data_IF_522575439607
#
_entry.id   IF_522575439607
#
_cell.length_a   1.000
_cell.length_b   1.000
_cell.length_c   1.000
_cell.angle_alpha   90.00
_cell.angle_beta   90.00
_cell.angle_gamma   90.00
#
_symmetry.space_group_name_H-M   'P 1'
#
loop_
_entity.id
_entity.type
_entity.pdbx_description
1 polymer ?
#
# COMPACT_ATOMS: atom_id res chain seq x y z
N UNK A 1 -22.44 -9.43 -43.34
CA UNK A 1 -22.83 -9.08 -42.37
C UNK A 1 -22.67 -9.95 -41.14
N UNK A 2 -21.45 -9.83 -40.30
CA UNK A 2 -21.12 -10.46 -39.44
C UNK A 2 -20.74 -9.61 -38.22
N UNK A 3 -21.89 -9.90 -36.97
CA UNK A 3 -21.80 -8.49 -36.23
C UNK A 3 -20.80 -9.17 -35.25
N UNK A 4 -19.24 -8.48 -34.72
CA UNK A 4 -18.47 -8.71 -33.93
C UNK A 4 -19.41 -8.26 -32.30
N UNK A 5 -19.59 -9.40 -31.61
CA UNK A 5 -20.05 -9.15 -30.07
C UNK A 5 -18.65 -8.98 -29.91
N UNK A 6 -18.32 -7.36 -29.08
CA UNK A 6 -17.15 -7.73 -28.21
C UNK A 6 -17.85 -7.44 -27.22
N UNK A 7 -17.05 -8.63 -26.16
CA UNK A 7 -17.02 -9.30 -24.74
C UNK A 7 -16.00 -8.22 -23.91
N UNK A 8 -17.04 -7.19 -23.55
CA UNK A 8 -16.50 -6.61 -22.49
C UNK A 8 -16.56 -7.38 -21.49
N UNK A 9 -15.46 -8.10 -21.27
CA UNK A 9 -15.13 -8.86 -19.31
C UNK A 9 -15.15 -7.66 -18.96
N UNK A 10 -16.05 -7.63 -17.90
CA UNK A 10 -15.62 -6.39 -16.67
C UNK A 10 -15.23 -7.25 -15.60
N UNK A 11 -14.08 -7.16 -15.13
CA UNK A 11 -13.73 -7.54 -14.10
C UNK A 11 -14.66 -7.13 -12.79
N UNK A 12 -15.10 -7.96 -12.71
CA UNK A 12 -15.96 -8.17 -11.20
C UNK A 12 -15.05 -8.68 -10.66
N UNK A 13 -14.37 -7.85 -9.96
CA UNK A 13 -13.74 -7.79 -8.46
C UNK A 13 -15.00 -8.14 -7.43
N UNK A 14 -15.02 -9.60 -6.69
CA UNK A 14 -16.36 -9.96 -6.15
C UNK A 14 -16.38 -8.57 -4.73
N UNK A 15 -17.00 -7.76 -5.10
CA UNK A 15 -17.23 -6.78 -4.07
C UNK A 15 -18.03 -7.13 -3.42
N UNK A 16 -17.04 -7.99 -1.95
CA UNK A 16 -18.21 -8.53 -1.10
C UNK A 16 -18.78 -7.09 -0.49
N UNK A 17 -20.24 -7.35 -0.02
CA UNK A 17 -20.98 -6.36 0.59
C UNK A 17 -20.56 -5.52 1.74
N UNK A 18 -19.74 -4.20 1.30
CA UNK A 18 -19.01 -4.18 2.29
C UNK A 18 -20.00 -2.88 3.20
N UNK A 19 -20.25 -3.25 4.27
CA UNK A 19 -21.09 -2.52 4.96
C UNK A 19 -20.12 -1.80 6.43
N UNK A 20 -20.83 -0.63 6.92
CA UNK A 20 -19.69 0.42 7.70
C UNK A 20 -19.73 -0.16 9.48
N UNK A 21 -18.43 -0.18 9.97
CA UNK A 21 -18.01 -1.25 11.03
C UNK A 21 -19.28 0.00 12.04
N UNK A 22 -19.92 -0.59 12.97
CA UNK A 22 -20.85 -0.69 13.51
C UNK A 22 -20.12 -0.13 15.05
N UNK A 23 -19.45 -1.46 15.48
CA UNK A 23 -17.96 -0.87 16.37
C UNK A 23 -16.84 -0.81 16.42
N UNK A 24 -16.53 0.55 15.92
CA UNK A 24 -15.02 1.06 15.87
C UNK A 24 -14.06 0.68 16.60
N UNK A 25 -14.95 0.85 17.98
CA UNK A 25 -13.91 0.70 19.03
C UNK A 25 -13.33 -0.43 19.13
N UNK A 26 -14.09 -1.19 18.87
CA UNK A 26 -13.59 -3.00 19.36
C UNK A 26 -12.69 -3.11 18.02
N UNK A 27 -13.00 -3.14 16.74
CA UNK A 27 -12.07 -2.93 15.52
C UNK A 27 -10.72 -1.77 16.09
N UNK A 28 -10.73 -0.76 16.60
CA UNK A 28 -9.47 0.06 16.71
C UNK A 28 -8.81 -0.68 17.76
N UNK A 29 -9.43 -1.28 18.79
CA UNK A 29 -8.48 -1.87 19.44
C UNK A 29 -7.96 -3.40 19.39
N UNK A 30 -8.20 -4.09 18.50
CA UNK A 30 -8.27 -5.44 17.90
C UNK A 30 -7.19 -5.09 16.98
N UNK A 31 -7.06 -3.98 15.80
CA UNK A 31 -5.74 -3.63 14.72
C UNK A 31 -5.00 -2.98 15.53
N UNK A 32 -5.44 -2.38 16.75
CA UNK A 32 -3.96 -2.01 17.61
C UNK A 32 -3.53 -2.89 18.03
N UNK A 33 -3.96 -4.11 18.39
CA UNK A 33 -3.55 -5.06 19.43
C UNK A 33 -2.78 -6.01 18.46
N UNK A 34 -2.98 -6.23 17.67
CA UNK A 34 -2.57 -7.31 16.67
C UNK A 34 -1.25 -6.99 15.93
N UNK A 35 -1.61 -5.25 15.41
CA UNK A 35 -0.12 -4.56 14.66
C UNK A 35 0.34 -4.09 15.65
N UNK A 36 0.53 -3.98 16.52
CA UNK A 36 1.57 -3.53 18.04
C UNK A 36 2.70 -4.66 18.45
N UNK A 37 2.62 -5.72 17.52
CA UNK A 37 3.20 -7.29 18.04
C UNK A 37 4.10 -7.26 16.74
N UNK A 38 3.52 -6.15 15.41
CA UNK A 38 4.12 -6.21 14.37
C UNK A 38 5.90 -5.90 14.37
N UNK A 39 7.13 -6.52 14.04
CA UNK A 39 8.17 -5.83 13.68
C UNK A 39 8.43 -5.93 12.67
N UNK A 40 8.33 -7.00 11.83
CA UNK A 40 8.77 -6.67 10.66
C UNK A 40 7.44 -7.54 9.57
N UNK A 41 7.57 -7.59 8.43
CA UNK A 41 7.33 -7.79 7.45
C UNK A 41 7.46 -8.36 6.14
N UNK A 42 7.43 -9.56 5.54
CA UNK A 42 8.46 -9.45 4.57
C UNK A 42 7.15 -10.58 3.56
N UNK A 43 6.62 -10.03 1.96
CA UNK A 43 5.67 -10.65 1.26
C UNK A 43 6.07 -10.70 -0.31
N UNK A 44 5.48 -11.84 -1.05
CA UNK A 44 5.75 -11.34 -1.96
C UNK A 44 4.43 -10.00 -2.45
N UNK A 45 5.08 -9.31 -3.63
CA UNK A 45 4.03 -8.08 -4.28
C UNK A 45 3.86 -8.24 -5.46
N UNK A 46 2.61 -7.63 -5.76
CA UNK A 46 1.91 -7.14 -7.15
C UNK A 46 1.98 -5.95 -6.97
N UNK A 47 2.74 -5.31 -8.35
CA UNK A 47 2.25 -4.01 -8.02
C UNK A 47 0.95 -3.54 -9.80
N UNK A 48 -0.15 -3.44 -9.69
CA UNK A 48 -0.64 -2.54 -10.96
C UNK A 48 -0.65 -1.29 -11.22
N UNK A 49 -0.35 -0.44 -12.03
CA UNK A 49 -0.16 0.80 -12.38
C UNK A 49 -1.47 1.29 -13.69
N UNK A 50 -2.44 1.48 -13.19
CA UNK A 50 -3.55 1.84 -14.84
C UNK A 50 -2.56 3.61 -14.19
N UNK A 51 -3.18 3.50 -16.25
CA UNK A 51 -2.67 4.89 -16.28
C UNK A 51 -3.78 5.11 -17.55
N UNK A 52 -4.71 6.36 -17.08
CA UNK A 52 -5.76 6.47 -18.20
C UNK A 52 -5.29 6.87 -19.34
N UNK A 53 -4.19 7.69 -19.49
CA UNK A 53 -3.77 8.54 -20.55
C UNK A 53 -3.11 7.74 -21.83
N UNK A 54 -2.93 6.10 -21.76
CA UNK A 54 -2.10 5.35 -22.14
C UNK A 54 -3.70 4.17 -22.73
N UNK A 55 -4.56 3.99 -21.76
CA UNK A 55 -5.37 2.83 -21.61
C UNK A 55 -4.59 1.94 -21.67
N UNK A 56 -3.76 1.75 -20.13
CA UNK A 56 -2.99 0.92 -20.14
C UNK A 56 -2.40 0.45 -18.71
N UNK A 57 -2.66 -0.49 -17.91
CA UNK A 57 -1.67 -1.46 -16.95
C UNK A 57 -0.65 -1.60 -16.78
N UNK A 58 0.48 -1.32 -16.20
CA UNK A 58 1.80 -1.74 -15.93
C UNK A 58 1.79 -2.95 -14.70
N UNK A 59 1.99 -3.75 -15.12
CA UNK A 59 2.11 -5.28 -13.92
C UNK A 59 3.69 -4.92 -13.40
N UNK A 60 4.13 -4.94 -12.51
CA UNK A 60 5.30 -5.32 -11.77
C UNK A 60 4.91 -6.29 -10.45
N UNK A 61 5.87 -7.32 -10.44
CA UNK A 61 6.26 -8.18 -9.43
C UNK A 61 7.67 -8.39 -8.63
N UNK A 62 7.68 -8.57 -7.87
CA UNK A 62 8.73 -8.38 -6.43
C UNK A 62 8.49 -9.01 -5.23
N UNK A 63 9.13 -8.29 -4.43
CA UNK A 63 8.99 -8.63 -3.04
C UNK A 63 9.41 -7.63 -2.52
N UNK A 64 8.19 -7.46 -1.07
CA UNK A 64 8.45 -6.29 -0.14
C UNK A 64 8.56 -6.69 1.02
N UNK A 65 9.89 -5.81 1.71
CA UNK A 65 9.76 -6.00 3.47
C UNK A 65 9.60 -5.30 4.07
N UNK A 66 9.09 -5.44 5.39
CA UNK A 66 9.10 -4.08 6.46
C UNK A 66 9.73 -4.30 7.49
N UNK A 67 10.45 -2.81 8.05
CA UNK A 67 11.07 -3.76 9.25
C UNK A 67 10.88 -2.07 10.33
N UNK A 68 10.20 -2.84 11.43
CA UNK A 68 9.87 -0.99 12.51
C UNK A 68 11.08 -1.02 12.96
N UNK A 69 11.17 0.24 13.04
CA UNK A 69 9.99 1.23 13.08
C UNK A 69 9.45 1.63 11.55
N UNK A 70 10.44 2.27 10.91
CA UNK A 70 10.57 3.05 9.38
C UNK A 70 11.73 2.18 8.67
N UNK A 71 11.70 1.07 8.34
CA UNK A 71 12.44 0.07 7.08
C UNK A 71 11.74 -0.41 6.07
N UNK A 72 11.52 0.17 4.65
CA UNK A 72 11.28 -0.33 3.94
C UNK A 72 11.90 -0.79 2.70
N UNK A 73 11.30 -2.08 2.16
CA UNK A 73 11.92 -1.93 0.77
C UNK A 73 11.39 -2.69 -0.21
N UNK A 74 10.72 -2.13 -1.34
CA UNK A 74 10.19 -2.61 -2.46
C UNK A 74 11.27 -3.11 -3.68
N UNK A 75 11.18 -4.16 -4.15
CA UNK A 75 12.62 -5.34 -4.65
C UNK A 75 11.79 -5.80 -6.08
N UNK A 76 11.43 -5.15 -7.05
CA UNK A 76 10.58 -5.79 -8.33
C UNK A 76 11.93 -6.21 -8.97
N UNK A 77 11.71 -7.04 -9.69
CA UNK A 77 12.17 -7.71 -10.49
C UNK A 77 11.49 -7.77 -12.22
N UNK A 78 10.44 -7.55 -11.88
CA UNK A 78 9.63 -7.94 -13.39
C UNK A 78 8.50 -6.68 -13.41
N UNK A 79 8.58 -6.28 -14.53
CA UNK A 79 9.27 -6.02 -16.28
C UNK A 79 10.52 -5.64 -16.24
N UNK A 80 11.24 -4.91 -15.19
CA UNK A 80 12.55 -4.75 -15.17
C UNK A 80 12.92 -5.14 -13.80
N UNK A 81 13.94 -4.94 -13.11
CA UNK A 81 14.56 -4.57 -12.06
C UNK A 81 14.79 -3.86 -11.84
N UNK A 82 13.91 -2.91 -10.72
CA UNK A 82 13.60 -1.64 -9.93
C UNK A 82 13.75 -2.05 -8.41
N UNK A 83 14.59 -1.09 -7.45
CA UNK A 83 14.35 -1.47 -6.01
C UNK A 83 14.00 0.07 -5.32
N UNK A 84 13.08 0.41 -4.46
CA UNK A 84 13.30 1.53 -3.28
C UNK A 84 12.69 0.95 -2.25
N UNK A 85 13.83 2.05 -1.24
CA UNK A 85 14.73 1.30 -0.13
C UNK A 85 13.77 2.68 0.52
N UNK A 86 13.46 2.37 1.77
CA UNK A 86 13.07 3.85 2.93
C UNK A 86 14.10 3.18 3.88
N UNK A 87 14.83 3.93 4.59
CA UNK A 87 15.45 3.91 5.57
C UNK A 87 15.52 4.76 6.60
N UNK A 88 14.67 4.87 7.74
CA UNK A 88 14.67 5.99 8.62
C UNK A 88 13.77 7.66 7.51
N UNK A 89 14.82 8.46 7.34
CA UNK A 89 14.58 9.63 6.83
C UNK A 89 15.62 9.52 5.21
N UNK A 90 16.05 8.32 4.83
CA UNK A 90 16.59 8.49 3.61
C UNK A 90 16.02 7.21 2.63
N UNK A 91 15.59 7.95 1.38
CA UNK A 91 15.11 7.16 0.05
C UNK A 91 16.28 7.34 -0.59
N UNK A 92 16.51 5.51 -1.01
CA UNK A 92 17.08 4.67 -2.15
C UNK A 92 16.39 4.22 -3.07
N UNK A 93 16.29 4.63 -4.47
CA UNK A 93 16.51 4.12 -5.20
C UNK A 93 17.20 3.20 -6.20
N UNK A 94 17.11 2.11 -6.83
CA UNK A 94 18.28 1.25 -7.72
C UNK A 94 17.42 0.97 -8.99
N UNK A 95 17.75 1.72 -10.05
CA UNK A 95 17.29 1.50 -11.54
C UNK A 95 17.86 0.83 -12.24
N UNK A 96 18.48 -0.22 -12.97
CA UNK A 96 19.32 -0.73 -14.41
C UNK A 96 20.71 -0.29 -13.92
N UNK A 97 20.89 -0.86 -11.98
CA UNK A 97 22.27 -0.43 -11.96
C UNK A 97 23.09 1.01 -11.37
N UNK A 98 21.74 1.25 -11.77
CA UNK A 98 21.67 3.24 -11.09
C UNK A 98 21.47 3.45 -10.05
N UNK A 99 21.95 4.13 -9.00
CA UNK A 99 21.64 4.87 -7.61
C UNK A 99 21.20 5.55 -7.61
N UNK A 100 20.68 6.43 -7.20
CA UNK A 100 19.83 7.45 -6.69
C UNK A 100 19.35 7.41 -5.19
N UNK A 101 19.63 8.53 -4.45
CA UNK A 101 19.12 8.67 -2.87
C UNK A 101 19.21 10.23 -2.57
N UNK A 102 18.06 10.15 -1.97
CA UNK A 102 17.58 11.55 -1.19
C UNK A 102 16.86 11.59 0.24
N UNK A 103 17.12 12.55 0.87
CA UNK A 103 16.52 12.87 1.90
C UNK A 103 15.20 13.24 1.95
N UNK A 104 14.11 12.64 2.73
CA UNK A 104 12.70 12.74 2.99
C UNK A 104 12.74 14.12 3.98
N UNK A 105 13.01 14.38 5.10
CA UNK A 105 13.37 15.11 6.13
C UNK A 105 13.05 16.86 5.19
N UNK A 106 13.54 17.08 3.89
CA UNK A 106 13.58 18.42 3.57
C UNK A 106 11.84 18.00 2.43
N UNK A 107 11.08 17.40 2.34
CA UNK A 107 10.29 17.32 1.97
C UNK A 107 8.72 16.85 2.67
N UNK A 108 7.63 17.63 3.12
CA UNK A 108 6.86 17.47 3.74
C UNK A 108 5.82 16.31 3.26
N UNK A 109 5.96 16.01 1.99
CA UNK A 109 4.48 15.31 1.53
C UNK A 109 5.13 13.91 1.21
N UNK A 110 6.73 13.84 1.39
CA UNK A 110 7.80 12.58 1.17
C UNK A 110 7.48 11.68 2.86
N UNK A 111 7.19 12.92 3.38
CA UNK A 111 7.74 12.63 4.77
C UNK A 111 5.77 11.91 5.25
N UNK A 112 5.37 12.67 4.80
CA UNK A 112 3.78 12.22 4.88
C UNK A 112 3.71 10.85 4.21
N UNK A 113 3.80 10.92 2.98
CA UNK A 113 3.79 9.69 2.26
C UNK A 113 4.79 8.45 3.03
N UNK A 114 5.71 8.50 3.65
CA UNK A 114 6.08 7.41 4.35
C UNK A 114 5.89 6.80 5.47
N UNK A 115 5.10 8.15 6.12
CA UNK A 115 4.20 7.72 7.47
C UNK A 115 3.24 7.16 7.10
N UNK A 116 2.22 7.47 6.17
CA UNK A 116 1.12 7.01 5.67
C UNK A 116 1.18 5.28 4.96
N UNK A 117 2.62 4.83 4.45
CA UNK A 117 3.21 3.73 4.23
C UNK A 117 3.42 2.87 5.62
N UNK A 118 3.97 3.60 6.54
CA UNK A 118 4.53 2.81 7.70
C UNK A 118 2.69 2.37 8.88
N UNK A 119 2.16 3.20 8.65
CA UNK A 119 0.80 3.38 9.37
C UNK A 119 -0.08 2.30 8.60
N UNK A 120 0.02 2.09 7.29
CA UNK A 120 -1.07 1.26 6.52
C UNK A 120 -0.06 -0.02 6.80
N UNK A 121 1.40 -0.56 6.75
CA UNK A 121 1.63 -1.85 7.26
C UNK A 121 1.39 -1.83 8.71
N UNK A 122 1.36 -1.09 10.04
CA UNK A 122 1.75 -1.45 10.97
C UNK A 122 0.09 -1.24 11.47
N UNK A 123 -1.06 -0.92 10.57
CA UNK A 123 -2.73 -0.89 11.01
C UNK A 123 -2.58 0.32 12.04
N UNK A 124 -1.70 1.17 12.16
CA UNK A 124 -2.07 2.43 13.40
C UNK A 124 -2.27 3.61 12.21
N UNK A 125 -3.65 3.16 11.42
CA UNK A 125 -3.82 4.64 10.92
C UNK A 125 -5.03 5.43 12.03
N UNK A 126 -5.03 5.74 12.81
CA UNK A 126 -5.76 6.59 13.41
C UNK A 126 -4.19 7.81 14.10
N UNK A 127 -3.27 6.92 13.79
CA UNK A 127 -1.87 8.01 14.00
C UNK A 127 -2.11 9.20 12.98
N UNK A 128 -3.19 9.26 12.17
CA UNK A 128 -2.95 9.69 10.24
C UNK A 128 -4.14 10.98 10.45
N UNK A 129 -5.21 10.95 11.94
CA UNK A 129 -6.63 11.33 12.32
C UNK A 129 -6.42 12.74 11.68
N UNK A 130 -5.52 13.64 11.55
CA UNK A 130 -5.59 14.81 11.51
C UNK A 130 -5.40 15.42 9.99
N UNK A 131 -4.69 14.26 9.35
CA UNK A 131 -4.25 14.80 7.44
C UNK A 131 -5.67 13.69 6.99
N UNK A 132 -6.24 13.14 7.42
CA UNK A 132 -7.06 12.28 6.39
C UNK A 132 -8.41 12.11 7.33
N UNK A 133 -9.28 12.32 6.37
CA UNK A 133 -10.69 11.76 7.08
C UNK A 133 -10.81 10.08 6.77
N UNK A 134 -11.59 9.26 7.56
CA UNK A 134 -10.99 7.78 7.70
C UNK A 134 -12.15 7.24 7.54
N UNK A 135 -12.95 6.42 6.89
CA UNK A 135 -14.09 5.61 7.11
C UNK A 135 -13.85 4.32 6.84
N UNK A 136 -14.52 3.11 7.89
CA UNK A 136 -14.42 1.65 7.72
C UNK A 136 -15.64 0.93 7.96
N UNK A 137 -14.93 -0.07 6.91
CA UNK A 137 -16.15 -0.96 6.70
C UNK A 137 -15.62 -2.53 6.58
N UNK A 138 -16.74 -3.35 6.67
CA UNK A 138 -16.55 -4.77 6.98
C UNK A 138 -17.11 -5.32 6.00
N UNK A 139 -16.30 -6.87 5.47
CA UNK A 139 -17.48 -7.64 4.98
C UNK A 139 -17.19 -9.04 5.50
N UNK A 140 -17.76 -9.97 5.15
CA UNK A 140 -17.06 -11.41 5.28
C UNK A 140 -16.01 -11.58 5.26
N UNK A 141 -15.39 -11.33 4.44
CA UNK A 141 -13.50 -11.89 3.59
C UNK A 141 -12.89 -10.64 4.67
N UNK A 142 -12.96 -9.75 4.38
CA UNK A 142 -12.10 -8.19 4.95
C UNK A 142 -12.44 -7.15 5.66
N UNK A 143 -11.90 -6.46 6.19
CA UNK A 143 -12.01 -5.33 6.55
C UNK A 143 -11.25 -4.06 5.43
N UNK A 144 -11.87 -2.88 5.35
CA UNK A 144 -11.72 -1.63 4.46
C UNK A 144 -11.43 -0.66 4.92
N UNK A 145 -10.45 0.12 5.16
CA UNK A 145 -10.54 1.06 5.50
C UNK A 145 -10.02 2.76 3.96
N UNK A 146 -10.49 3.30 4.65
CA UNK A 146 -11.01 4.35 3.28
C UNK A 146 -10.21 5.73 3.73
N UNK A 147 -9.57 5.84 3.35
CA UNK A 147 -8.56 7.35 3.40
C UNK A 147 -8.68 7.88 2.50
N UNK A 148 -9.33 9.70 2.66
CA UNK A 148 -9.42 10.82 1.83
C UNK A 148 -8.37 12.20 2.27
N UNK A 149 -7.57 12.78 1.94
CA UNK A 149 -6.11 13.01 2.61
C UNK A 149 -7.48 14.68 2.44
N UNK A 150 -7.16 15.34 3.44
CA UNK A 150 -7.90 17.25 4.60
C UNK A 150 -6.83 17.87 3.39
N UNK A 151 -6.03 17.56 3.07
CA UNK A 151 -4.72 19.04 2.68
C UNK A 151 -5.08 18.88 0.85
N UNK A 152 -5.22 20.23 0.41
CA UNK A 152 -4.68 20.40 -0.97
C UNK A 152 -3.43 19.54 -1.51
N UNK A 153 -2.34 19.81 -0.85
CA UNK A 153 -1.24 19.30 -0.80
C UNK A 153 -0.85 17.91 -1.35
N UNK A 154 -1.50 17.15 -0.42
CA UNK A 154 -1.71 15.94 -0.33
C UNK A 154 -2.32 14.90 -1.55
N UNK A 155 -3.95 16.08 -1.66
CA UNK A 155 -4.43 15.56 -2.81
C UNK A 155 -3.94 15.86 -4.52
N UNK A 156 -2.78 16.50 -4.29
CA UNK A 156 -1.77 16.90 -5.88
C UNK A 156 -1.34 15.14 -6.13
N UNK A 157 -0.99 14.40 -5.18
CA UNK A 157 -0.64 13.36 -5.02
C UNK A 157 -1.24 12.30 -5.00
N UNK A 158 -2.23 12.03 -4.17
CA UNK A 158 -3.27 10.82 -3.83
C UNK A 158 -4.52 11.13 -3.48
N UNK A 159 -5.88 11.15 -4.41
CA UNK A 159 -7.17 12.04 -3.87
C UNK A 159 -8.08 11.04 -2.76
N UNK A 160 -7.44 9.72 -2.83
CA UNK A 160 -8.08 8.49 -2.12
C UNK A 160 -7.04 7.11 -2.25
N UNK A 161 -6.99 6.57 -0.69
CA UNK A 161 -6.67 5.12 -0.96
C UNK A 161 -7.46 4.29 -0.30
N UNK A 162 -7.53 3.20 -0.62
CA UNK A 162 -8.52 1.78 0.15
C UNK A 162 -7.18 0.96 0.78
N UNK A 163 -7.20 0.45 1.80
CA UNK A 163 -6.62 -0.69 2.28
C UNK A 163 -7.40 -2.32 2.44
N UNK A 164 -7.07 -2.71 2.45
CA UNK A 164 -7.99 -4.00 2.87
C UNK A 164 -6.96 -5.09 3.54
N UNK A 165 -7.40 -5.36 4.76
CA UNK A 165 -7.16 -6.13 5.42
C UNK A 165 -7.98 -7.47 5.83
N UNK A 166 -6.44 -8.46 5.92
CA UNK A 166 -7.35 -9.80 6.40
C UNK A 166 -8.18 -9.99 7.71
N UNK A 167 -8.96 -10.65 7.77
CA UNK A 167 -10.10 -10.78 8.81
C UNK A 167 -9.28 -11.58 10.03
N UNK A 168 -8.54 -12.48 9.64
CA UNK A 168 -7.46 -13.64 10.83
C UNK A 168 -6.57 -12.80 11.25
N UNK A 169 -5.63 -11.77 10.83
CA UNK A 169 -4.24 -11.18 11.02
C UNK A 169 -4.51 -9.96 11.24
N UNK A 170 -5.73 -9.10 10.80
CA UNK A 170 -5.36 -7.92 10.67
C UNK A 170 -3.95 -7.02 9.36
N UNK A 171 -3.06 -7.80 8.59
CA UNK A 171 -2.68 -7.32 7.83
C UNK A 171 -3.08 -6.85 6.61
N UNK A 172 -2.36 -6.28 6.01
CA UNK A 172 -3.03 -5.45 4.86
C UNK A 172 -2.50 -6.59 3.55
N UNK A 173 -3.73 -7.21 2.69
CA UNK A 173 -3.92 -7.61 1.85
C UNK A 173 -4.20 -6.82 0.29
N UNK A 174 -4.28 -5.82 0.55
CA UNK A 174 -4.65 -4.72 -0.59
C UNK A 174 -3.85 -3.77 -0.45
N UNK A 175 -3.21 -2.37 -1.06
CA UNK A 175 -3.47 -1.10 -0.70
C UNK A 175 -3.91 -0.75 -2.29
N UNK A 176 -4.98 -0.22 -2.49
CA UNK A 176 -4.91 1.06 -3.45
C UNK A 176 -4.70 2.61 -3.65
N UNK A 177 -3.68 2.80 -4.47
CA UNK A 177 -3.80 4.61 -4.10
C UNK A 177 -4.27 5.45 -5.55
N UNK A 178 -5.28 5.83 -5.63
CA UNK A 178 -5.88 6.44 -6.72
C UNK A 178 -5.16 7.94 -6.44
N UNK A 179 -4.74 8.47 -7.57
CA UNK A 179 -3.72 9.03 -7.49
C UNK A 179 -4.61 10.41 -8.20
N UNK A 180 -5.58 10.13 -8.89
CA UNK A 180 -7.03 10.98 -9.55
C UNK A 180 -8.22 10.20 -9.69
N UNK A 181 -9.05 10.56 -10.09
CA UNK A 181 -10.61 9.40 -10.64
C UNK A 181 -10.52 7.94 -11.66
N UNK A 182 -9.51 8.61 -12.17
CA UNK A 182 -8.98 7.43 -13.58
C UNK A 182 -7.87 6.70 -12.98
N UNK A 183 -6.57 7.19 -12.60
CA UNK A 183 -5.46 6.30 -12.69
C UNK A 183 -5.42 6.14 -11.26
N UNK A 184 -4.99 4.98 -11.14
CA UNK A 184 -4.92 4.27 -9.95
C UNK A 184 -3.51 3.00 -9.74
N UNK A 185 -2.87 3.09 -8.44
CA UNK A 185 -1.90 2.01 -8.08
C UNK A 185 -2.04 0.87 -6.91
N UNK A 186 -2.24 -0.31 -7.65
CA UNK A 186 -2.93 -0.86 -5.90
C UNK A 186 -1.19 -2.13 -5.99
N UNK A 187 -1.18 -2.70 -4.65
CA UNK A 187 -0.64 -3.47 -4.11
C UNK A 187 -0.47 -4.54 -3.92
N UNK A 188 -0.99 -5.57 -3.96
CA UNK A 188 -1.39 -7.17 -3.73
C UNK A 188 -0.14 -7.56 -3.13
N UNK A 189 -0.31 -8.02 -1.31
CA UNK A 189 0.74 -8.97 -0.87
C UNK A 189 0.21 -10.20 -0.42
N UNK A 190 1.10 -11.45 -0.67
CA UNK A 190 0.61 -12.58 -0.64
C UNK A 190 1.93 -13.10 0.03
N UNK A 191 1.72 -14.44 0.63
CA UNK A 191 3.03 -15.27 1.28
C UNK A 191 3.60 -14.58 2.48
N UNK A 192 2.80 -13.92 3.11
CA UNK A 192 3.13 -12.58 4.43
C UNK A 192 3.87 -13.86 5.62
N UNK A 193 4.98 -13.41 5.74
CA UNK A 193 5.70 -13.79 6.87
C UNK A 193 6.16 -13.25 7.81
N UNK A 194 5.62 -12.82 9.14
CA UNK A 194 5.85 -12.07 10.39
C UNK A 194 6.87 -11.90 11.18
N UNK A 195 7.56 -11.17 11.91
CA UNK A 195 8.41 -10.98 13.23
C UNK A 195 9.34 -11.97 12.52
N UNK A 196 10.09 -12.26 11.35
CA UNK A 196 11.41 -12.81 10.95
C UNK A 196 12.31 -11.89 10.98
N UNK A 197 13.59 -11.86 11.57
CA UNK A 197 14.75 -11.30 11.38
C UNK A 197 15.00 -10.78 10.18
N UNK A 198 14.83 -9.92 9.65
CA UNK A 198 15.45 -9.59 8.52
C UNK A 198 16.84 -8.67 8.29
N UNK A 199 17.73 -9.68 7.45
CA UNK A 199 19.34 -9.10 7.50
C UNK A 199 19.32 -7.72 6.83
N UNK A 200 20.11 -6.73 7.62
CA UNK A 200 20.59 -5.46 7.14
C UNK A 200 20.48 -5.41 5.35
N UNK A 201 21.11 -6.60 4.98
CA UNK A 201 20.90 -6.40 3.49
C UNK A 201 19.64 -6.49 2.89
N UNK A 202 18.93 -6.33 3.22
CA UNK A 202 17.72 -6.33 2.36
C UNK A 202 17.19 -5.02 2.41
N UNK A 203 17.81 -4.03 3.22
CA UNK A 203 17.29 -2.75 3.49
C UNK A 203 18.41 -1.96 2.83
N UNK A 204 20.03 -2.97 2.12
CA UNK A 204 20.63 -1.54 1.46
C UNK A 204 20.42 -1.52 -0.12
N UNK A 205 21.55 -0.79 -0.65
CA UNK A 205 21.73 -0.64 -2.31
C UNK A 205 22.70 -1.61 -2.59
N UNK A 206 21.86 -2.25 -3.65
CA UNK A 206 23.02 -3.73 -3.99
C UNK A 206 23.24 -2.85 -5.36
#
# INVERSE_FOLDING_TARGET
>A
MVSAALLLQAFSAVAGDFVKINDLRSFSANLAARTSAMTSIRADVVQKKYLSVFNAEVVSKGTFAWSAPDKLCLDYTTPAPYRIVIDGDRLLTVNAGKSSSANLKGNPVMSQMKNLLSACMTGNVNAMGSDFEIEYFESDREYKVVLVPVSDQLRGYVCRMEIFLDRKDMSVNTLVMHENETDYTSYEFSGKKFNETLPASVFAGR
#
